data_IF_599739242662
#
_entry.id   IF_599739242662
#
_cell.length_a   1.000
_cell.length_b   1.000
_cell.length_c   1.000
_cell.angle_alpha   90.00
_cell.angle_beta   90.00
_cell.angle_gamma   90.00
#
_symmetry.space_group_name_H-M   'P 1'
#
loop_
_entity.id
_entity.type
_entity.pdbx_description
1 polymer ?
#
# COMPACT_ATOMS: atom_id res chain seq x y z
N UNK A 1 -8.29 40.83 5.50
CA UNK A 1 -8.68 41.93 6.43
C UNK A 1 -8.55 41.65 7.81
N UNK A 2 -7.62 42.29 8.46
CA UNK A 2 -6.32 42.43 8.59
C UNK A 2 -4.94 41.27 9.62
N UNK A 3 -4.66 40.61 9.71
CA UNK A 3 -3.03 40.71 10.08
C UNK A 3 -2.38 40.94 10.83
N UNK A 4 -1.61 40.16 12.21
CA UNK A 4 -0.53 40.69 12.55
C UNK A 4 -0.29 39.85 14.01
N UNK A 5 0.60 38.98 13.91
CA UNK A 5 1.48 38.72 14.89
C UNK A 5 2.42 37.39 14.74
N UNK A 6 3.53 37.48 13.57
CA UNK A 6 4.29 37.45 13.06
C UNK A 6 5.48 37.70 13.76
N UNK A 7 6.20 36.97 14.65
CA UNK A 7 7.97 37.45 14.69
C UNK A 7 8.38 38.05 15.69
N UNK A 8 8.93 37.51 16.53
CA UNK A 8 10.08 37.87 18.04
C UNK A 8 11.06 36.47 17.92
N UNK A 9 12.43 37.26 16.98
CA UNK A 9 13.54 36.48 17.17
C UNK A 9 14.19 37.02 18.21
N UNK A 10 15.09 36.36 19.23
CA UNK A 10 16.39 36.83 19.85
C UNK A 10 16.02 37.02 21.18
N UNK A 11 16.23 36.77 22.49
CA UNK A 11 17.17 37.14 22.96
C UNK A 11 17.83 35.83 24.14
N UNK A 12 18.77 35.01 24.11
CA UNK A 12 19.44 34.11 25.13
C UNK A 12 19.10 35.06 26.44
N UNK A 13 19.88 34.22 27.79
CA UNK A 13 20.41 34.71 28.71
C UNK A 13 19.97 33.20 30.18
N UNK A 14 20.74 32.33 29.99
CA UNK A 14 20.89 31.05 31.39
C UNK A 14 20.64 31.74 32.62
N UNK A 15 19.93 30.69 32.91
CA UNK A 15 20.70 30.36 34.61
C UNK A 15 19.13 30.65 35.36
N UNK A 16 18.73 29.17 36.27
CA UNK A 16 19.19 28.47 37.37
C UNK A 16 18.26 29.25 38.64
N UNK A 17 17.18 28.54 39.38
CA UNK A 17 17.86 27.77 39.91
C UNK A 17 16.07 27.17 40.79
N UNK A 18 15.69 26.23 41.09
CA UNK A 18 14.90 25.59 42.82
C UNK A 18 13.97 25.97 42.67
N UNK A 19 12.20 25.82 43.23
CA UNK A 19 12.59 24.48 44.05
C UNK A 19 11.01 23.98 44.43
N UNK A 20 10.48 23.03 44.24
CA UNK A 20 9.78 21.77 45.31
C UNK A 20 8.40 22.04 45.11
N UNK A 21 7.82 20.84 44.64
CA UNK A 21 6.38 20.05 45.32
C UNK A 21 5.33 19.90 44.54
N UNK A 22 5.12 18.74 43.87
CA UNK A 22 4.07 17.73 43.80
C UNK A 22 3.08 18.49 43.79
N UNK A 23 2.04 18.02 43.06
CA UNK A 23 0.56 17.81 43.31
C UNK A 23 0.06 17.01 42.56
N UNK A 24 0.24 15.98 43.28
CA UNK A 24 -1.70 15.05 42.99
C UNK A 24 -2.06 14.88 41.17
N UNK A 25 -2.04 13.98 40.97
CA UNK A 25 -2.99 12.35 40.44
C UNK A 25 -4.28 13.24 40.29
N UNK A 26 -4.76 12.96 38.91
CA UNK A 26 -5.97 13.04 37.93
C UNK A 26 -6.07 13.23 36.91
N UNK A 27 -6.03 12.07 36.44
CA UNK A 27 -7.10 12.17 35.80
C UNK A 27 -6.55 10.12 34.66
N UNK A 28 -7.01 9.35 34.94
CA UNK A 28 -7.03 8.42 33.81
C UNK A 28 -8.36 8.56 33.39
N UNK A 29 -8.09 8.54 31.76
CA UNK A 29 -8.53 8.38 30.85
C UNK A 29 -8.34 9.77 29.32
N UNK A 30 -7.65 10.11 29.30
CA UNK A 30 -7.67 10.48 27.71
C UNK A 30 -7.65 9.15 26.77
N UNK A 31 -8.71 8.90 26.13
CA UNK A 31 -8.67 8.58 25.50
C UNK A 31 -8.33 8.40 23.93
N UNK A 32 -7.80 9.95 23.71
CA UNK A 32 -7.07 10.49 22.88
C UNK A 32 -5.64 9.99 22.15
N UNK A 33 -5.00 9.50 23.31
CA UNK A 33 -3.52 9.14 22.91
C UNK A 33 -3.95 7.41 22.43
N UNK A 34 -4.75 6.91 22.81
CA UNK A 34 -5.47 5.39 21.89
C UNK A 34 -6.52 6.01 20.86
N UNK A 35 -7.11 6.98 20.62
CA UNK A 35 -7.86 7.39 19.38
C UNK A 35 -6.82 8.29 18.59
N UNK A 36 -5.51 8.56 18.96
CA UNK A 36 -4.90 9.49 17.65
C UNK A 36 -3.92 7.92 17.34
N UNK A 37 -3.23 7.35 18.28
CA UNK A 37 -3.10 5.93 17.73
C UNK A 37 -4.11 4.55 16.89
N UNK A 38 -4.74 5.06 17.35
CA UNK A 38 -6.20 3.81 16.41
C UNK A 38 -6.61 5.00 14.90
N UNK A 39 -6.62 6.45 15.21
CA UNK A 39 -6.83 6.71 14.29
C UNK A 39 -5.70 6.91 12.72
N UNK A 40 -4.01 6.94 13.46
CA UNK A 40 -3.06 6.45 12.63
C UNK A 40 -3.29 5.01 12.27
N UNK A 41 -3.66 4.15 12.74
CA UNK A 41 -3.82 2.71 12.39
C UNK A 41 -5.41 2.78 11.31
N UNK A 42 -6.12 3.53 11.93
CA UNK A 42 -7.22 3.73 10.25
C UNK A 42 -6.49 4.41 9.27
N UNK A 43 -5.59 5.24 9.35
CA UNK A 43 -5.42 6.25 8.43
C UNK A 43 -4.05 5.51 7.54
N UNK A 44 -3.30 4.52 8.34
CA UNK A 44 -2.89 3.79 7.78
C UNK A 44 -3.69 2.55 6.71
N UNK A 45 -5.17 2.61 6.67
CA UNK A 45 -5.28 2.01 5.93
C UNK A 45 -5.77 2.71 4.39
N UNK A 46 -5.07 3.19 4.28
CA UNK A 46 -5.04 3.69 2.45
C UNK A 46 -4.42 3.05 1.80
N UNK A 47 -5.10 2.41 1.23
CA UNK A 47 -4.76 1.35 -0.24
C UNK A 47 -5.81 -0.09 -0.20
N UNK A 48 -6.67 0.08 0.68
CA UNK A 48 -7.51 -0.94 -0.53
C UNK A 48 -7.65 0.21 -2.31
N UNK A 49 -6.52 0.07 -3.02
CA UNK A 49 -6.85 0.03 -3.97
C UNK A 49 -7.64 -1.10 -4.23
N UNK A 50 -8.76 -1.08 -5.19
CA UNK A 50 -9.94 -2.24 -5.40
C UNK A 50 -8.74 -3.11 -6.46
N UNK A 51 -8.90 -4.38 -6.15
CA UNK A 51 -8.09 -5.42 -6.32
C UNK A 51 -8.34 -5.76 -8.06
N UNK A 52 -7.96 -4.72 -8.99
CA UNK A 52 -8.44 -4.79 -10.26
C UNK A 52 -6.72 -4.78 -10.51
N UNK A 53 -6.98 -5.43 -12.06
CA UNK A 53 -5.93 -6.04 -12.34
C UNK A 53 -5.21 -4.95 -13.10
N UNK A 54 -4.31 -4.13 -13.52
CA UNK A 54 -3.41 -3.09 -14.43
C UNK A 54 -3.47 -4.05 -15.75
N UNK A 55 -2.98 -3.21 -17.04
CA UNK A 55 -3.23 -3.88 -18.25
C UNK A 55 -1.58 -4.22 -18.33
N UNK A 56 -0.85 -3.45 -17.63
CA UNK A 56 0.73 -4.18 -17.84
C UNK A 56 0.79 -5.45 -16.61
N UNK A 57 -0.16 -6.02 -15.90
CA UNK A 57 0.40 -6.93 -14.67
C UNK A 57 -0.44 -8.09 -15.80
N UNK A 58 -1.29 -8.00 -16.45
CA UNK A 58 -2.37 -8.77 -17.72
C UNK A 58 -1.06 -9.21 -18.43
N UNK A 59 -0.49 -7.88 -18.81
CA UNK A 59 0.58 -8.69 -20.21
C UNK A 59 1.89 -9.60 -19.53
N UNK A 60 2.07 -9.32 -18.77
CA UNK A 60 3.28 -9.68 -17.55
C UNK A 60 3.10 -11.35 -17.45
N UNK A 61 1.61 -11.46 -17.09
CA UNK A 61 1.48 -12.56 -16.70
C UNK A 61 1.04 -13.70 -18.02
N UNK A 62 0.33 -12.93 -19.06
CA UNK A 62 0.43 -13.47 -20.46
C UNK A 62 2.08 -13.80 -21.06
N UNK A 63 2.96 -12.94 -21.17
CA UNK A 63 4.44 -13.29 -21.35
C UNK A 63 5.25 -13.87 -20.46
N UNK A 64 4.61 -13.88 -19.21
CA UNK A 64 5.34 -15.43 -18.56
C UNK A 64 4.71 -16.58 -19.18
N UNK A 65 3.55 -16.77 -19.51
CA UNK A 65 2.49 -18.16 -19.56
C UNK A 65 3.26 -18.19 -21.12
N UNK A 66 3.67 -17.18 -22.23
CA UNK A 66 4.35 -17.81 -23.58
C UNK A 66 5.42 -18.67 -22.92
N UNK A 67 6.70 -17.64 -22.27
CA UNK A 67 7.58 -18.03 -22.20
C UNK A 67 7.45 -19.43 -21.55
N UNK A 68 6.70 -19.65 -20.26
CA UNK A 68 6.27 -21.34 -19.62
C UNK A 68 6.35 -22.32 -20.57
N UNK A 69 5.29 -22.19 -21.75
CA UNK A 69 4.50 -23.13 -22.37
C UNK A 69 5.47 -23.15 -23.52
N UNK A 70 6.91 -22.66 -23.50
CA UNK A 70 7.61 -22.50 -24.54
C UNK A 70 7.32 -22.16 -26.06
N UNK A 71 6.39 -21.32 -25.73
CA UNK A 71 6.46 -20.78 -27.74
C UNK A 71 6.81 -19.10 -27.38
N UNK A 72 8.20 -19.70 -27.71
CA UNK A 72 8.95 -18.59 -27.60
C UNK A 72 9.27 -17.44 -28.52
N UNK A 73 9.00 -17.55 -29.89
CA UNK A 73 8.52 -16.56 -31.20
C UNK A 73 7.29 -15.85 -30.88
N UNK A 74 6.23 -16.08 -30.02
CA UNK A 74 4.88 -15.45 -29.71
C UNK A 74 5.72 -14.93 -28.69
N UNK A 75 6.11 -15.56 -27.90
CA UNK A 75 6.76 -14.34 -26.12
C UNK A 75 7.53 -13.06 -26.76
N UNK A 76 8.49 -13.39 -27.81
CA UNK A 76 9.44 -12.18 -28.20
C UNK A 76 8.56 -11.16 -29.10
N UNK A 77 7.52 -11.40 -29.72
CA UNK A 77 6.31 -10.72 -30.44
C UNK A 77 6.03 -9.71 -29.86
N UNK A 78 5.32 -10.43 -28.71
CA UNK A 78 4.08 -10.29 -27.65
C UNK A 78 4.95 -9.01 -26.44
N UNK A 79 6.07 -9.55 -26.18
CA UNK A 79 6.88 -8.61 -25.38
C UNK A 79 7.49 -7.53 -26.11
N UNK A 80 7.19 -7.28 -27.07
CA UNK A 80 7.69 -6.48 -28.20
C UNK A 80 6.58 -5.20 -28.22
N UNK A 81 5.42 -5.71 -28.46
CA UNK A 81 4.22 -5.19 -28.52
C UNK A 81 3.57 -4.42 -27.94
N UNK A 82 3.81 -5.46 -26.63
CA UNK A 82 3.56 -4.64 -24.97
C UNK A 82 3.88 -4.36 -24.16
N UNK A 83 5.07 -4.12 -24.73
CA UNK A 83 6.40 -3.14 -23.76
C UNK A 83 6.55 -4.38 -22.44
N UNK A 84 6.04 -5.29 -22.20
CA UNK A 84 6.16 -5.90 -20.99
C UNK A 84 7.27 -5.62 -20.24
N UNK A 85 8.28 -5.84 -20.33
CA UNK A 85 9.89 -5.33 -20.14
C UNK A 85 9.95 -3.74 -19.42
N UNK A 86 8.98 -2.83 -20.16
CA UNK A 86 9.20 -1.32 -19.78
C UNK A 86 8.36 -1.10 -18.59
N UNK A 87 7.81 -1.86 -18.22
CA UNK A 87 6.18 -2.07 -17.19
C UNK A 87 6.89 -1.98 -15.88
N UNK A 88 7.76 -2.19 -15.45
CA UNK A 88 8.31 -1.96 -14.31
C UNK A 88 8.22 -3.46 -13.22
N UNK A 89 7.34 -4.17 -13.67
CA UNK A 89 6.86 -5.52 -12.65
C UNK A 89 8.15 -6.71 -12.31
N UNK A 90 8.50 -6.86 -11.62
CA UNK A 90 9.69 -7.53 -10.80
C UNK A 90 8.80 -9.31 -11.16
N UNK A 91 10.13 -9.56 -12.03
CA UNK A 91 9.40 -11.04 -12.30
C UNK A 91 10.44 -12.10 -11.22
N UNK A 92 10.77 -11.87 -10.58
CA UNK A 92 10.22 -12.54 -8.62
C UNK A 92 9.81 -12.48 -8.43
N UNK A 93 8.68 -11.92 -8.62
CA UNK A 93 7.30 -11.75 -7.30
C UNK A 93 6.45 -12.82 -7.97
N UNK A 94 6.07 -13.19 -9.06
CA UNK A 94 5.47 -14.10 -9.88
C UNK A 94 5.83 -15.25 -9.75
N UNK A 95 5.14 -16.72 -9.25
CA UNK A 95 5.79 -17.78 -9.09
C UNK A 95 5.21 -18.31 -10.62
N UNK A 96 5.72 -19.36 -11.39
CA UNK A 96 5.87 -20.47 -11.79
C UNK A 96 4.36 -20.90 -12.40
N UNK A 97 3.99 -20.34 -13.18
CA UNK A 97 2.26 -20.86 -13.49
C UNK A 97 1.33 -20.02 -12.66
N UNK A 98 1.39 -18.88 -12.54
CA UNK A 98 1.09 -18.04 -12.19
C UNK A 98 -0.35 -17.61 -12.32
N UNK A 99 -0.42 -17.94 -14.12
CA UNK A 99 -1.63 -17.14 -15.06
C UNK A 99 -2.51 -18.40 -14.91
N UNK A 100 -2.07 -19.34 -14.59
CA UNK A 100 -3.26 -21.05 -14.46
C UNK A 100 -3.76 -20.66 -13.68
N UNK A 101 -2.80 -20.47 -12.33
CA UNK A 101 -3.19 -20.80 -11.13
C UNK A 101 -4.29 -19.94 -10.53
N UNK A 102 -4.24 -18.71 -10.96
CA UNK A 102 -5.63 -16.89 -11.01
C UNK A 102 -6.68 -17.67 -11.95
N UNK A 103 -6.89 -18.37 -13.12
CA UNK A 103 -7.47 -18.91 -13.95
C UNK A 103 -8.70 -20.01 -12.94
N UNK A 104 -7.89 -20.70 -12.63
CA UNK A 104 -8.40 -21.79 -11.64
C UNK A 104 -8.86 -21.20 -10.24
N UNK A 105 -8.63 -20.21 -10.27
CA UNK A 105 -9.15 -19.46 -8.79
C UNK A 105 -10.99 -18.87 -9.51
N UNK A 106 -10.35 -18.37 -10.54
CA UNK A 106 -11.51 -17.45 -10.83
C UNK A 106 -12.68 -18.80 -11.30
N UNK A 107 -12.46 -20.01 -11.56
CA UNK A 107 -13.64 -20.65 -12.19
C UNK A 107 -14.02 -21.30 -10.81
N UNK A 108 -13.13 -21.52 -9.51
CA UNK A 108 -13.28 -21.71 -8.36
C UNK A 108 -14.86 -20.89 -7.53
N UNK A 109 -14.22 -19.41 -7.77
CA UNK A 109 -14.93 -18.44 -7.48
C UNK A 109 -16.31 -18.55 -8.12
N UNK A 110 -16.13 -18.22 -9.61
CA UNK A 110 -17.48 -18.74 -9.96
C UNK A 110 -18.55 -19.40 -9.87
N UNK A 111 -17.66 -20.84 -9.49
CA UNK A 111 -18.79 -21.66 -8.97
C UNK A 111 -19.05 -21.81 -7.52
N UNK A 112 -18.39 -21.51 -7.07
CA UNK A 112 -18.95 -20.93 -5.40
C UNK A 112 -19.97 -20.07 -5.59
N UNK A 113 -19.72 -18.52 -5.98
CA UNK A 113 -21.28 -17.77 -6.32
C UNK A 113 -21.95 -18.54 -6.93
N UNK A 114 -22.41 -18.97 -7.82
CA UNK A 114 -23.29 -19.99 -8.51
C UNK A 114 -24.26 -21.07 -7.18
N UNK A 115 -23.40 -21.56 -6.58
CA UNK A 115 -23.91 -22.49 -5.65
C UNK A 115 -24.72 -21.36 -4.22
N UNK A 116 -24.29 -20.47 -4.24
CA UNK A 116 -24.77 -19.24 -3.05
C UNK A 116 -26.20 -18.57 -3.22
N UNK A 117 -26.80 -19.22 -4.58
CA UNK A 117 -28.35 -18.89 -5.05
C UNK A 117 -29.11 -19.78 -4.75
#
# INVERSE_FOLDING_TARGET
MLELCTGIQARNISASTTTTSSTLLSSWSTPVCWYCLFLNYIHSRKQTTGMAFNSDEVNFLVYRYLEESGFHHSAYVFGYESSVLNAGIDSSLLPRGALMSLIQKGFYLLRLKSSHY
#
